data_IF_624559137413
#
_entry.id   IF_624559137413
#
_cell.length_a   1.000
_cell.length_b   1.000
_cell.length_c   1.000
_cell.angle_alpha   90.00
_cell.angle_beta   90.00
_cell.angle_gamma   90.00
#
_symmetry.space_group_name_H-M   'P 1'
#
loop_
_entity.id
_entity.type
_entity.pdbx_description
1 polymer ?
#
# COMPACT_ATOMS: atom_id res chain seq x y z
N UNK A 1 -42.52 26.61 52.35
CA UNK A 1 -42.41 24.99 51.46
C UNK A 1 -42.44 25.53 49.74
N UNK A 2 -43.16 26.37 49.08
CA UNK A 2 -44.05 26.24 48.21
C UNK A 2 -42.47 27.08 47.20
N UNK A 3 -41.90 27.99 47.53
CA UNK A 3 -40.84 28.46 47.07
C UNK A 3 -39.30 27.55 46.60
N UNK A 4 -39.20 26.94 47.41
CA UNK A 4 -37.89 25.73 46.97
C UNK A 4 -38.12 25.03 45.76
N UNK A 5 -39.70 24.25 45.60
CA UNK A 5 -39.80 23.64 44.67
C UNK A 5 -39.63 24.44 43.34
N UNK A 6 -40.11 25.70 43.40
CA UNK A 6 -40.06 26.48 42.15
C UNK A 6 -38.43 26.54 41.40
N UNK A 7 -37.79 26.98 42.22
CA UNK A 7 -36.21 27.03 42.33
C UNK A 7 -35.56 25.61 41.42
N UNK A 8 -35.97 24.48 41.97
CA UNK A 8 -35.27 23.25 41.56
C UNK A 8 -35.79 23.01 40.36
N UNK A 9 -37.39 23.43 40.03
CA UNK A 9 -37.56 23.10 38.80
C UNK A 9 -36.96 23.88 37.55
N UNK A 10 -36.81 25.52 37.60
CA UNK A 10 -36.11 26.27 37.23
C UNK A 10 -34.33 25.81 36.63
N UNK A 11 -33.87 25.32 37.71
CA UNK A 11 -32.19 24.72 37.47
C UNK A 11 -32.35 23.65 36.58
N UNK A 12 -33.64 22.69 36.66
CA UNK A 12 -33.36 21.17 35.71
C UNK A 12 -33.52 22.01 33.92
N UNK A 13 -34.11 23.27 34.23
CA UNK A 13 -34.62 23.10 32.76
C UNK A 13 -33.42 24.12 31.70
N UNK A 14 -32.23 24.33 32.56
CA UNK A 14 -31.15 24.93 32.21
C UNK A 14 -30.26 24.33 31.41
N UNK A 15 -30.16 22.88 31.11
CA UNK A 15 -29.20 22.10 30.90
C UNK A 15 -29.16 21.33 28.99
N UNK A 16 -29.89 21.74 28.90
CA UNK A 16 -30.36 21.41 27.34
C UNK A 16 -29.59 22.31 26.05
N UNK A 17 -28.46 22.52 26.28
CA UNK A 17 -27.93 23.10 25.13
C UNK A 17 -26.91 22.23 24.47
N UNK A 18 -27.32 21.53 23.61
CA UNK A 18 -27.11 20.15 22.91
C UNK A 18 -26.19 21.20 22.05
N UNK A 19 -25.00 21.16 22.24
CA UNK A 19 -24.05 21.69 21.11
C UNK A 19 -24.10 21.00 19.63
N UNK A 20 -24.83 21.45 19.03
CA UNK A 20 -24.60 21.19 17.57
C UNK A 20 -23.65 21.58 17.24
N UNK A 21 -22.73 20.30 16.97
CA UNK A 21 -21.27 20.12 16.46
C UNK A 21 -21.59 20.10 15.12
N UNK A 22 -21.77 21.35 14.22
CA UNK A 22 -21.62 21.23 12.60
C UNK A 22 -20.32 20.73 12.19
N UNK A 23 -20.76 19.35 11.87
CA UNK A 23 -19.51 18.72 10.79
C UNK A 23 -19.24 19.32 9.92
N UNK A 24 -19.19 20.61 9.12
CA UNK A 24 -18.10 21.00 8.06
C UNK A 24 -17.52 19.93 7.33
N UNK A 25 -18.42 19.15 6.69
CA UNK A 25 -18.00 18.48 5.98
C UNK A 25 -17.30 19.07 4.55
N UNK A 26 -16.46 19.82 4.58
CA UNK A 26 -15.89 20.41 3.32
C UNK A 26 -15.91 19.37 1.88
N UNK A 27 -16.73 18.46 1.13
CA UNK A 27 -16.61 18.29 0.43
C UNK A 27 -16.51 19.03 -0.49
N UNK A 28 -14.88 19.07 -1.12
CA UNK A 28 -14.11 19.24 -1.93
C UNK A 28 -14.69 18.54 -2.99
N UNK A 29 -15.09 19.21 -4.17
CA UNK A 29 -15.70 18.45 -5.24
C UNK A 29 -14.67 17.92 -6.33
N UNK A 30 -14.03 16.82 -5.47
CA UNK A 30 -13.07 15.92 -5.96
C UNK A 30 -14.27 15.60 -7.75
N UNK A 31 -14.92 15.24 -7.75
CA UNK A 31 -15.35 14.55 -8.65
C UNK A 31 -15.76 15.96 -10.56
N UNK A 32 -15.82 16.85 -9.49
CA UNK A 32 -15.67 17.93 -10.62
C UNK A 32 -14.41 17.61 -11.08
N UNK A 33 -13.38 17.94 -10.73
CA UNK A 33 -12.29 18.03 -11.31
C UNK A 33 -11.97 16.38 -12.31
N UNK A 34 -12.21 15.63 -11.99
CA UNK A 34 -12.14 14.20 -12.77
C UNK A 34 -13.52 14.29 -14.11
N UNK A 35 -14.43 15.56 -13.95
CA UNK A 35 -15.11 15.33 -15.21
C UNK A 35 -14.26 16.26 -16.17
N UNK A 36 -13.08 17.35 -15.36
CA UNK A 36 -13.03 18.21 -16.26
C UNK A 36 -11.84 17.45 -17.38
N UNK A 37 -11.12 16.33 -16.64
CA UNK A 37 -9.97 15.89 -17.01
C UNK A 37 -10.80 14.94 -18.41
N UNK A 38 -11.86 14.65 -18.09
CA UNK A 38 -12.73 13.60 -19.23
C UNK A 38 -13.04 13.93 -20.61
N UNK A 39 -13.56 16.06 -20.17
CA UNK A 39 -13.76 16.43 -21.34
C UNK A 39 -13.12 16.87 -22.34
N UNK A 40 -11.45 17.45 -21.95
CA UNK A 40 -10.41 17.99 -22.65
C UNK A 40 -9.86 17.15 -23.18
N UNK A 41 -9.99 16.42 -24.02
CA UNK A 41 -9.57 15.10 -24.60
C UNK A 41 -7.86 15.54 -24.85
N UNK A 42 -6.91 14.26 -23.96
CA UNK A 42 -6.02 13.66 -24.34
C UNK A 42 -4.71 15.12 -24.14
N UNK A 43 -4.07 15.38 -22.75
CA UNK A 43 -2.74 15.64 -23.02
C UNK A 43 -2.37 14.86 -21.34
N UNK A 44 -1.60 14.00 -21.29
CA UNK A 44 -0.88 13.73 -20.05
C UNK A 44 0.42 14.89 -19.86
N UNK A 45 -0.38 15.55 -19.12
CA UNK A 45 0.80 16.51 -18.28
C UNK A 45 0.86 16.37 -17.14
N UNK A 46 2.42 15.70 -16.65
CA UNK A 46 2.33 15.18 -15.48
C UNK A 46 2.33 16.28 -14.63
N UNK A 47 1.28 16.93 -13.74
CA UNK A 47 2.02 17.59 -12.80
C UNK A 47 2.62 17.31 -11.98
N UNK A 48 3.83 17.69 -11.27
CA UNK A 48 4.70 17.74 -10.22
C UNK A 48 4.08 17.76 -8.84
N UNK A 49 4.23 16.69 -8.47
CA UNK A 49 3.18 16.71 -7.31
C UNK A 49 4.57 16.39 -6.11
N UNK A 50 5.17 17.72 -5.72
CA UNK A 50 5.87 17.18 -4.73
C UNK A 50 5.69 16.90 -3.42
N UNK A 51 5.11 15.49 -3.35
CA UNK A 51 4.94 14.58 -2.36
C UNK A 51 5.39 13.23 -3.07
N UNK A 52 6.70 12.39 -2.50
CA UNK A 52 6.85 11.42 -3.13
C UNK A 52 5.46 10.65 -3.62
N UNK A 53 5.30 10.47 -4.48
CA UNK A 53 4.28 9.37 -4.97
C UNK A 53 4.87 8.08 -5.81
N UNK A 54 4.51 7.40 -5.03
CA UNK A 54 5.48 6.37 -4.93
C UNK A 54 4.27 5.24 -6.47
N UNK A 55 5.03 5.57 -7.39
CA UNK A 55 4.54 5.70 -8.59
C UNK A 55 5.15 3.69 -8.78
N UNK A 56 3.75 3.14 -8.91
CA UNK A 56 3.16 1.75 -9.68
C UNK A 56 3.57 1.41 -11.13
N UNK A 57 4.27 0.23 -11.48
CA UNK A 57 4.50 0.23 -12.74
C UNK A 57 4.46 -1.37 -12.59
N UNK A 58 4.31 -2.08 -14.36
CA UNK A 58 4.28 -3.52 -14.61
C UNK A 58 5.69 -3.55 -14.20
N UNK A 59 6.09 -4.65 -14.36
CA UNK A 59 7.42 -5.29 -13.92
C UNK A 59 7.29 -6.73 -13.82
N UNK A 60 8.37 -7.18 -13.12
CA UNK A 60 8.88 -8.53 -13.07
C UNK A 60 9.64 -8.89 -11.30
N UNK A 61 9.19 -9.69 -10.96
CA UNK A 61 10.03 -10.33 -9.53
C UNK A 61 10.27 -11.77 -9.39
N UNK A 62 11.47 -12.46 -8.60
CA UNK A 62 11.83 -13.51 -8.55
C UNK A 62 11.34 -13.71 -7.68
N UNK A 63 10.10 -15.25 -7.92
CA UNK A 63 9.49 -16.15 -6.59
C UNK A 63 10.33 -16.99 -6.14
N UNK A 64 10.34 -17.00 -5.16
CA UNK A 64 11.17 -18.02 -4.21
C UNK A 64 10.77 -19.42 -4.12
N UNK A 65 9.90 -18.71 -3.37
CA UNK A 65 9.08 -20.21 -3.09
C UNK A 65 7.93 -19.82 -2.71
N UNK A 66 6.52 -20.60 -2.71
CA UNK A 66 5.51 -20.88 -2.53
C UNK A 66 5.31 -22.42 -0.74
N UNK A 67 4.68 -21.58 -0.68
CA UNK A 67 4.19 -22.51 1.06
C UNK A 67 3.51 -21.86 1.67
N UNK A 68 2.40 -23.13 2.84
CA UNK A 68 1.57 -23.21 3.59
C UNK A 68 2.00 -22.79 5.07
N UNK A 69 3.38 -22.98 5.10
CA UNK A 69 3.90 -22.60 6.23
C UNK A 69 4.53 -21.24 6.31
N UNK A 70 4.30 -20.42 7.64
CA UNK A 70 4.59 -19.28 7.27
C UNK A 70 6.06 -18.91 7.94
N UNK A 71 6.42 -19.86 8.96
CA UNK A 71 7.64 -20.14 9.41
C UNK A 71 8.77 -20.38 8.39
N UNK A 72 8.46 -21.35 7.39
CA UNK A 72 9.10 -21.48 5.83
C UNK A 72 9.53 -19.55 5.11
N UNK A 73 8.57 -19.42 5.39
CA UNK A 73 8.69 -17.79 4.96
C UNK A 73 9.41 -17.07 5.24
N UNK A 74 9.34 -16.40 7.05
CA UNK A 74 10.24 -16.19 7.84
C UNK A 74 11.98 -16.78 7.48
N UNK A 75 12.09 -17.72 7.44
CA UNK A 75 13.76 -18.55 6.99
C UNK A 75 13.93 -17.82 6.04
N UNK A 76 13.09 -18.75 4.48
CA UNK A 76 13.98 -18.05 3.51
C UNK A 76 14.41 -16.68 3.20
N UNK A 77 13.49 -15.22 4.20
CA UNK A 77 13.34 -14.41 3.62
C UNK A 77 14.78 -13.66 4.74
N UNK A 78 15.26 -14.25 5.70
CA UNK A 78 15.95 -13.65 6.50
C UNK A 78 16.97 -14.71 5.51
N UNK A 79 17.52 -15.88 5.28
CA UNK A 79 18.09 -16.32 4.63
C UNK A 79 18.71 -15.43 3.43
N UNK A 80 17.69 -15.01 2.78
CA UNK A 80 17.66 -14.20 1.48
C UNK A 80 18.35 -12.91 1.83
N UNK A 81 18.11 -12.34 3.08
CA UNK A 81 18.26 -10.99 3.06
C UNK A 81 19.67 -10.95 3.71
N UNK A 82 20.50 -12.22 4.21
CA UNK A 82 21.91 -11.79 4.36
C UNK A 82 22.84 -12.25 3.79
N UNK A 83 22.50 -12.76 2.40
CA UNK A 83 23.41 -12.91 1.18
C UNK A 83 23.22 -12.13 0.39
N UNK A 84 22.06 -11.40 -0.27
CA UNK A 84 21.61 -10.32 -1.18
C UNK A 84 20.87 -9.15 -0.55
N UNK A 85 22.09 -8.38 0.84
CA UNK A 85 21.73 -7.40 1.24
C UNK A 85 21.35 -6.64 0.58
N UNK A 86 20.34 -5.43 0.29
CA UNK A 86 19.44 -3.90 -0.30
C UNK A 86 18.98 -4.40 -1.67
N UNK A 87 18.08 -5.60 -1.72
CA UNK A 87 17.86 -6.48 -3.01
C UNK A 87 16.06 -6.80 -2.20
N UNK A 88 15.07 -5.75 -2.53
CA UNK A 88 13.68 -6.14 -2.30
C UNK A 88 13.60 -7.52 -1.70
N UNK A 89 12.83 -7.31 -0.49
CA UNK A 89 12.58 -8.88 -0.28
C UNK A 89 11.06 -8.96 0.63
N UNK A 90 9.99 -9.53 -0.22
CA UNK A 90 9.00 -9.22 0.69
C UNK A 90 7.79 -10.89 0.23
N UNK A 91 6.50 -10.65 1.00
CA UNK A 91 5.99 -12.23 0.92
C UNK A 91 4.44 -11.33 0.71
N UNK A 92 3.44 -12.16 0.23
CA UNK A 92 2.39 -11.93 -0.20
C UNK A 92 1.61 -13.20 0.20
N UNK A 93 0.31 -12.68 0.93
CA UNK A 93 -0.71 -14.43 0.71
C UNK A 93 -1.90 -14.55 -0.27
N UNK A 94 -1.30 -15.45 -0.87
CA UNK A 94 -2.39 -15.71 -2.18
C UNK A 94 -3.18 -17.30 -1.93
N UNK A 95 -4.41 -17.26 -0.24
CA UNK A 95 -5.17 -18.46 0.22
C UNK A 95 -4.88 -19.56 -1.13
N UNK A 96 -4.02 -20.73 -0.46
CA UNK A 96 -3.72 -21.44 1.32
C UNK A 96 -2.91 -20.61 1.55
N UNK A 97 -1.63 -20.02 -0.04
CA UNK A 97 0.04 -20.21 -0.31
C UNK A 97 0.34 -18.92 0.40
N UNK A 98 1.74 -18.85 1.02
CA UNK A 98 2.26 -17.86 1.41
C UNK A 98 3.52 -17.50 -0.25
N UNK A 99 3.58 -16.22 -0.54
CA UNK A 99 4.49 -16.56 -2.00
C UNK A 99 5.57 -15.27 -1.22
N UNK A 100 7.06 -15.70 -1.45
CA UNK A 100 8.29 -15.48 -1.56
C UNK A 100 8.26 -14.60 -2.60
N UNK A 101 8.79 -13.11 -2.60
CA UNK A 101 9.13 -12.74 -3.92
C UNK A 101 9.99 -11.68 -3.82
N UNK A 102 11.41 -11.66 -4.68
CA UNK A 102 12.75 -10.81 -4.26
C UNK A 102 12.65 -10.19 -5.35
N UNK A 103 13.27 -9.17 -5.60
CA UNK A 103 13.46 -7.91 -6.05
C UNK A 103 12.19 -6.93 -7.20
N UNK A 104 12.89 -6.51 -7.55
CA UNK A 104 11.49 -5.60 -8.48
C UNK A 104 12.58 -4.87 -9.88
N UNK A 105 12.08 -5.81 -10.99
CA UNK A 105 12.91 -5.13 -12.43
C UNK A 105 11.86 -4.94 -13.10
N UNK A 106 11.88 -3.98 -13.99
CA UNK A 106 11.20 -2.51 -15.21
C UNK A 106 11.19 -3.95 -16.43
N UNK A 107 12.45 -4.77 -16.80
CA UNK A 107 12.57 -5.88 -17.81
C UNK A 107 12.76 -6.98 -17.24
N UNK A 108 11.99 -7.71 -17.96
CA UNK A 108 12.10 -9.26 -17.86
C UNK A 108 13.72 -10.10 -18.38
N UNK A 109 14.37 -9.00 -19.17
CA UNK A 109 15.82 -9.44 -19.37
C UNK A 109 16.89 -9.15 -17.76
N UNK A 110 16.62 -7.99 -17.36
CA UNK A 110 17.11 -7.71 -15.67
C UNK A 110 16.45 -8.79 -14.78
N UNK A 111 15.36 -9.36 -14.55
CA UNK A 111 14.63 -10.28 -13.54
C UNK A 111 15.66 -11.68 -14.37
N UNK A 112 15.82 -11.87 -15.76
CA UNK A 112 16.31 -12.69 -15.99
C UNK A 112 18.18 -13.32 -15.53
N UNK A 113 18.29 -11.95 -15.60
CA UNK A 113 20.03 -11.63 -15.23
C UNK A 113 20.05 -11.94 -13.84
N UNK A 114 19.66 -11.85 -13.18
CA UNK A 114 18.98 -11.73 -11.55
C UNK A 114 19.20 -13.28 -11.05
N UNK A 115 17.84 -13.52 -11.70
CA UNK A 115 17.81 -15.06 -11.64
C UNK A 115 18.97 -16.36 -12.02
N UNK A 116 19.92 -15.68 -12.64
CA UNK A 116 20.84 -16.68 -13.34
C UNK A 116 22.06 -16.71 -11.99
N UNK A 117 21.70 -15.48 -11.26
CA UNK A 117 22.92 -15.28 -10.13
C UNK A 117 22.45 -15.92 -8.91
N UNK A 118 20.98 -16.26 -8.52
CA UNK A 118 20.78 -16.33 -7.47
C UNK A 118 20.65 -18.33 -7.93
N UNK A 119 20.36 -18.97 -8.95
CA UNK A 119 19.91 -19.84 -9.61
C UNK A 119 20.88 -21.32 -9.00
N UNK A 120 22.07 -20.89 -8.36
CA UNK A 120 22.71 -21.70 -7.43
C UNK A 120 22.04 -22.01 -6.42
N UNK A 121 21.55 -21.05 -5.50
CA UNK A 121 20.97 -21.24 -3.89
C UNK A 121 19.65 -21.42 -3.86
N UNK A 122 19.00 -20.70 -5.07
CA UNK A 122 17.44 -20.98 -5.73
C UNK A 122 17.00 -21.74 -6.53
N UNK A 123 17.38 -22.77 -6.68
CA UNK A 123 17.05 -23.91 -8.17
C UNK A 123 15.51 -23.84 -8.46
N UNK A 124 14.96 -23.94 -7.59
CA UNK A 124 13.21 -23.21 -7.43
C UNK A 124 12.43 -22.13 -8.08
N UNK A 125 13.63 -21.02 -8.18
CA UNK A 125 13.05 -20.14 -8.27
C UNK A 125 12.34 -19.62 -9.74
N UNK A 126 11.61 -18.92 -9.68
CA UNK A 126 11.65 -18.46 -11.49
C UNK A 126 11.02 -17.15 -11.41
N UNK A 127 11.04 -16.47 -12.62
CA UNK A 127 10.33 -15.07 -13.08
C UNK A 127 8.45 -15.48 -13.03
N UNK A 128 8.06 -14.10 -12.39
CA UNK A 128 6.65 -13.93 -12.31
C UNK A 128 6.83 -12.35 -12.88
N UNK A 129 5.69 -12.18 -13.17
CA UNK A 129 4.94 -10.56 -13.91
C UNK A 129 4.27 -9.85 -12.48
N UNK A 130 4.94 -8.71 -11.97
CA UNK A 130 3.87 -8.15 -10.65
C UNK A 130 4.26 -6.70 -11.16
N UNK A 131 3.21 -6.08 -10.14
CA UNK A 131 3.10 -4.71 -10.28
C UNK A 131 4.17 -4.06 -8.97
N UNK A 132 5.63 -3.31 -9.79
CA UNK A 132 6.75 -3.18 -8.94
C UNK A 132 6.41 -1.15 -8.50
N UNK A 133 7.25 -1.17 -7.02
CA UNK A 133 7.07 0.35 -6.96
C UNK A 133 8.70 0.59 -7.10
N UNK A 134 8.28 1.86 -7.92
CA UNK A 134 9.77 2.27 -8.31
C UNK A 134 11.04 2.53 -7.53
N UNK A 135 10.25 2.40 -6.49
CA UNK A 135 11.37 2.96 -5.32
C UNK A 135 11.89 1.53 -4.62
N UNK A 136 11.33 0.22 -5.32
CA UNK A 136 11.82 -1.03 -5.30
C UNK A 136 12.81 -1.53 -6.07
N UNK A 137 13.14 -0.97 -7.24
CA UNK A 137 13.43 -1.48 -8.46
C UNK A 137 15.29 -1.71 -8.05
N UNK A 138 15.46 -2.84 -8.32
CA UNK A 138 17.41 -3.28 -8.05
C UNK A 138 17.86 -2.77 -9.14
N UNK A 139 19.00 -2.22 -8.97
CA UNK A 139 19.86 -1.92 -10.14
C UNK A 139 21.00 -2.70 -9.87
#
# INVERSE_FOLDING_TARGET
MRNKILLVVLCFFGWQFATAQTISINEEPIITRMMETYITGGKSGSTPSTGGTVQIVDGFRVQLLATTDRLKVDEAQALFASRYPGVYNGWSQAKPYYRVRIGAFTSRTEASNFLLKIKKDYPDAYIVPDRVKTSEITN
#
